data_IF_224137026376
#
_entry.id   IF_224137026376
#
_cell.length_a   1.000
_cell.length_b   1.000
_cell.length_c   1.000
_cell.angle_alpha   90.00
_cell.angle_beta   90.00
_cell.angle_gamma   90.00
#
_symmetry.space_group_name_H-M   'P 1'
#
loop_
_entity.id
_entity.type
_entity.pdbx_description
1 polymer ?
#
# COMPACT_ATOMS: atom_id res chain seq x y z
N UNK A 1 0.74 37.01 40.59
CA UNK A 1 0.35 36.05 39.46
C UNK A 1 1.00 35.65 38.35
N UNK A 2 2.27 36.51 37.85
CA UNK A 2 2.70 36.48 37.36
C UNK A 2 4.26 35.40 37.31
N UNK A 3 4.16 34.70 38.31
CA UNK A 3 5.33 33.80 38.40
C UNK A 3 4.58 32.64 38.17
N UNK A 4 3.41 32.35 38.38
CA UNK A 4 2.54 31.18 38.04
C UNK A 4 3.19 30.88 36.57
N UNK A 5 2.39 31.89 35.84
CA UNK A 5 2.46 31.82 34.38
C UNK A 5 3.90 31.62 33.39
N UNK A 6 4.64 31.66 34.23
CA UNK A 6 5.91 31.92 33.39
C UNK A 6 6.47 30.12 33.82
N UNK A 7 6.34 29.48 35.01
CA UNK A 7 6.66 28.33 35.78
C UNK A 7 6.16 27.42 35.08
N UNK A 8 4.51 27.46 34.81
CA UNK A 8 4.03 26.75 34.08
C UNK A 8 4.51 26.20 32.16
N UNK A 9 4.65 27.49 31.51
CA UNK A 9 5.14 27.98 30.75
C UNK A 9 6.56 26.97 30.12
N UNK A 10 7.72 27.30 31.38
CA UNK A 10 8.65 26.49 31.25
C UNK A 10 8.24 24.85 31.21
N UNK A 11 7.35 24.62 31.81
CA UNK A 11 7.50 23.03 32.58
C UNK A 11 6.87 22.34 30.67
N UNK A 12 5.58 22.90 30.78
CA UNK A 12 5.45 22.83 29.32
C UNK A 12 5.87 22.91 28.39
N UNK A 13 7.04 23.61 27.98
CA UNK A 13 8.63 23.82 27.30
C UNK A 13 9.29 22.33 27.05
N UNK A 14 9.76 22.22 28.33
CA UNK A 14 10.67 21.16 28.63
C UNK A 14 10.23 19.69 28.25
N UNK A 15 8.38 19.60 28.41
CA UNK A 15 7.86 18.14 28.98
C UNK A 15 7.93 17.77 27.09
N UNK A 16 7.86 19.63 26.06
CA UNK A 16 7.29 19.34 24.51
C UNK A 16 9.21 19.39 23.85
N UNK A 17 10.08 19.49 24.55
CA UNK A 17 11.39 19.01 24.10
C UNK A 17 11.84 18.02 24.49
N UNK A 18 11.48 17.47 25.83
CA UNK A 18 11.76 15.90 26.34
C UNK A 18 10.98 14.74 25.12
N UNK A 19 9.82 15.16 24.92
CA UNK A 19 8.72 14.63 23.83
C UNK A 19 9.54 14.87 22.68
N UNK A 20 10.11 15.92 21.66
CA UNK A 20 10.81 15.88 20.74
C UNK A 20 11.70 14.93 20.74
N UNK A 21 12.83 14.79 21.94
CA UNK A 21 14.02 14.19 21.83
C UNK A 21 13.47 12.35 21.79
N UNK A 22 12.53 12.27 22.54
CA UNK A 22 11.96 10.56 22.46
C UNK A 22 11.32 10.48 20.87
N UNK A 23 11.33 11.68 20.24
CA UNK A 23 10.21 11.00 19.17
C UNK A 23 11.33 11.25 17.88
N UNK A 24 12.31 11.63 18.10
CA UNK A 24 13.41 11.41 17.22
C UNK A 24 14.21 10.30 17.45
N UNK A 25 14.53 9.81 18.14
CA UNK A 25 15.15 8.40 19.23
C UNK A 25 14.24 7.36 18.60
N UNK A 26 13.03 7.17 18.30
CA UNK A 26 12.41 6.42 18.12
C UNK A 26 12.19 6.22 16.12
N UNK A 27 12.79 7.47 15.24
CA UNK A 27 12.65 7.26 14.04
C UNK A 27 13.92 7.32 13.65
N UNK A 28 15.03 6.71 13.95
CA UNK A 28 16.52 6.67 14.11
C UNK A 28 16.63 5.42 12.81
N UNK A 29 16.56 5.53 11.41
CA UNK A 29 16.71 4.41 10.59
C UNK A 29 18.03 3.82 10.95
N UNK A 30 17.91 2.27 10.62
CA UNK A 30 19.28 1.85 10.67
C UNK A 30 20.44 2.02 9.11
N UNK A 31 21.58 1.97 9.92
CA UNK A 31 22.44 2.73 8.30
C UNK A 31 21.82 1.70 6.98
N UNK A 32 22.20 2.91 5.92
CA UNK A 32 21.79 2.51 4.34
C UNK A 32 20.42 2.59 4.30
N UNK A 33 19.52 2.53 5.38
CA UNK A 33 18.17 2.92 5.34
C UNK A 33 18.24 4.57 4.80
N UNK A 34 17.08 4.50 3.85
CA UNK A 34 16.64 5.87 3.26
C UNK A 34 15.24 6.29 3.99
N UNK A 35 14.57 5.36 4.05
CA UNK A 35 13.15 5.89 3.84
C UNK A 35 12.47 4.38 4.76
N UNK A 36 11.35 4.77 5.41
CA UNK A 36 10.29 3.46 6.23
C UNK A 36 9.00 3.72 5.90
N UNK A 37 8.24 3.30 5.29
CA UNK A 37 6.47 3.21 4.84
C UNK A 37 6.38 2.21 5.35
N UNK A 38 4.53 2.14 5.59
CA UNK A 38 3.72 1.03 6.09
C UNK A 38 4.79 0.55 7.89
N UNK A 39 4.67 1.82 8.42
CA UNK A 39 5.09 1.54 9.99
C UNK A 39 3.19 1.73 10.54
N UNK A 40 2.99 0.77 11.68
CA UNK A 40 1.95 0.83 12.21
C UNK A 40 0.59 0.49 11.20
N UNK A 41 0.56 0.19 10.21
CA UNK A 41 -0.12 -0.26 9.39
C UNK A 41 -0.52 -1.96 8.71
N UNK A 42 -0.87 -2.70 9.93
CA UNK A 42 -0.83 -4.03 9.39
C UNK A 42 0.16 -4.65 8.76
N UNK A 43 -0.30 -6.00 8.37
CA UNK A 43 0.78 -6.99 8.15
C UNK A 43 0.69 -5.97 6.34
N UNK A 44 1.93 -5.91 5.43
CA UNK A 44 2.25 -5.03 4.47
C UNK A 44 2.44 -6.64 3.61
N UNK A 45 1.81 -6.57 2.17
CA UNK A 45 1.31 -8.00 1.85
C UNK A 45 2.14 -7.44 0.32
N UNK A 46 2.41 -6.40 -0.18
CA UNK A 46 2.98 -5.83 -1.34
C UNK A 46 3.16 -4.53 -1.54
N UNK A 47 3.96 -4.14 -2.30
CA UNK A 47 4.36 -2.42 -2.92
C UNK A 47 4.48 -2.56 -4.38
N UNK A 48 3.90 -1.60 -4.41
CA UNK A 48 4.34 -0.41 -5.76
C UNK A 48 4.91 0.58 -6.26
N UNK A 49 5.70 0.97 -6.82
CA UNK A 49 5.63 2.39 -7.55
C UNK A 49 5.09 2.53 -8.81
N UNK A 50 4.33 3.75 -8.80
CA UNK A 50 4.07 4.41 -10.00
C UNK A 50 5.16 4.23 -11.36
N UNK A 51 4.46 4.24 -12.20
CA UNK A 51 5.33 4.31 -13.58
C UNK A 51 6.45 5.69 -13.87
N UNK A 52 6.55 5.97 -13.58
CA UNK A 52 6.72 7.57 -13.07
C UNK A 52 7.62 7.82 -11.96
N UNK A 53 7.83 7.05 -10.99
CA UNK A 53 8.69 6.99 -10.14
C UNK A 53 8.59 7.82 -8.91
N UNK A 54 7.63 8.66 -8.99
CA UNK A 54 6.89 9.74 -7.84
C UNK A 54 6.53 9.23 -6.53
N UNK A 55 5.36 8.37 -6.75
CA UNK A 55 4.26 7.29 -5.72
C UNK A 55 5.32 5.85 -5.07
N UNK A 56 4.94 5.79 -4.05
CA UNK A 56 4.80 4.41 -3.55
C UNK A 56 3.39 3.86 -3.02
N UNK A 57 2.79 3.14 -3.49
CA UNK A 57 1.61 2.10 -2.97
C UNK A 57 2.15 0.93 -2.11
N UNK A 58 1.33 1.01 -1.29
CA UNK A 58 1.78 -0.30 -0.28
C UNK A 58 0.46 -0.94 0.49
N UNK A 59 0.34 -2.03 0.13
CA UNK A 59 -1.13 -2.65 0.29
C UNK A 59 -0.61 -3.68 1.67
N UNK A 60 -1.72 -3.46 2.16
CA UNK A 60 -1.56 -4.02 3.61
C UNK A 60 -3.03 -4.87 3.96
N UNK A 61 -3.18 -5.91 4.82
CA UNK A 61 -4.39 -6.42 5.24
C UNK A 61 -5.67 -5.28 5.76
N UNK A 62 -4.93 -4.18 6.17
CA UNK A 62 -6.29 -3.22 6.61
C UNK A 62 -6.17 -2.14 5.44
N UNK A 63 -5.95 -2.00 4.17
CA UNK A 63 -6.04 -1.07 3.23
C UNK A 63 -4.30 -0.56 2.39
N UNK A 64 -4.81 0.23 1.56
CA UNK A 64 -3.87 0.62 0.70
C UNK A 64 -3.32 2.26 0.72
N UNK A 65 -2.39 2.25 1.57
CA UNK A 65 -1.38 3.65 1.93
C UNK A 65 -0.41 3.85 0.10
N UNK A 66 -0.39 5.60 -0.03
CA UNK A 66 0.16 6.00 -1.22
C UNK A 66 1.19 6.88 -0.17
N UNK A 67 2.57 7.31 -0.74
CA UNK A 67 3.28 7.63 -0.29
C UNK A 67 4.36 8.76 -1.45
N UNK A 68 5.02 9.52 -1.28
CA UNK A 68 5.55 10.23 -2.08
C UNK A 68 6.88 9.59 -1.82
N UNK A 69 7.62 9.52 -3.05
CA UNK A 69 8.57 8.21 -3.24
C UNK A 69 10.14 9.14 -2.65
N UNK A 70 10.05 10.67 -2.77
CA UNK A 70 11.05 11.53 -2.59
C UNK A 70 11.29 11.87 -1.31
N UNK A 71 10.09 12.48 -0.30
CA UNK A 71 10.12 12.78 0.62
C UNK A 71 9.75 11.58 2.07
N UNK A 72 8.83 10.20 1.28
CA UNK A 72 8.55 9.04 2.32
C UNK A 72 7.52 10.37 2.91
N UNK A 73 6.68 10.52 2.28
CA UNK A 73 5.36 11.39 3.22
C UNK A 73 4.15 10.43 2.80
N UNK A 74 3.28 10.38 3.95
CA UNK A 74 1.95 9.48 3.40
C UNK A 74 1.31 10.30 2.52
N UNK A 75 0.62 10.48 1.56
CA UNK A 75 -0.18 10.85 0.93
C UNK A 75 -1.70 10.89 0.90
N UNK A 76 -1.92 9.68 0.72
CA UNK A 76 -3.23 9.21 1.13
C UNK A 76 -3.33 7.83 1.07
N UNK A 77 -4.48 7.46 1.88
CA UNK A 77 -5.33 5.94 1.87
C UNK A 77 -6.21 6.05 0.97
N UNK A 78 -6.20 4.95 -0.05
CA UNK A 78 -6.98 4.66 -1.17
C UNK A 78 -8.65 4.18 -0.87
N UNK A 79 -9.20 5.74 -0.76
CA UNK A 79 -10.90 5.59 -0.38
C UNK A 79 -11.50 4.18 -0.72
N UNK A 80 -12.16 3.67 0.27
CA UNK A 80 -12.66 2.52 0.54
C UNK A 80 -12.60 1.21 -0.26
N UNK A 81 -10.80 0.73 -0.12
CA UNK A 81 -10.28 -0.53 -0.01
C UNK A 81 -10.60 -1.68 0.82
N UNK A 82 -11.02 -2.49 0.74
CA UNK A 82 -11.56 -3.48 2.27
C UNK A 82 -10.19 -3.72 2.53
N UNK A 83 -10.61 -4.20 3.79
CA UNK A 83 -9.38 -5.27 4.55
C UNK A 83 -9.12 -6.09 3.79
N UNK A 84 -7.67 -6.68 3.66
CA UNK A 84 -6.62 -8.12 2.97
C UNK A 84 -6.67 -7.55 1.56
N UNK A 85 -6.26 -6.91 1.71
CA UNK A 85 -5.10 -6.47 0.15
C UNK A 85 -3.71 -7.27 -0.04
N UNK A 86 -4.04 -8.32 -0.84
CA UNK A 86 -3.22 -9.19 -1.01
C UNK A 86 -1.95 -8.91 -2.38
N UNK A 87 -2.84 -8.35 -3.66
CA UNK A 87 -1.55 -7.49 -4.26
C UNK A 87 -2.09 -6.41 -5.20
N UNK A 88 -1.34 -5.68 -5.38
CA UNK A 88 -1.44 -4.10 -6.49
C UNK A 88 -0.98 -4.03 -6.97
N UNK A 89 -0.84 -3.04 -8.41
CA UNK A 89 -0.31 -3.24 -9.58
C UNK A 89 -1.02 -1.39 -9.93
N UNK A 90 0.00 -0.91 -10.58
CA UNK A 90 -0.15 0.24 -11.16
C UNK A 90 -0.21 0.23 -12.90
N UNK A 91 -1.60 0.95 -13.69
CA UNK A 91 -1.20 0.90 -14.85
C UNK A 91 -0.07 1.40 -15.31
N UNK A 92 -0.02 1.42 -16.55
CA UNK A 92 1.27 2.03 -17.26
C UNK A 92 0.83 3.23 -17.55
N UNK A 93 0.46 4.16 -17.61
CA UNK A 93 0.18 5.29 -17.42
C UNK A 93 -0.05 6.15 -16.36
N UNK A 94 0.01 5.41 -14.97
CA UNK A 94 0.22 5.82 -13.42
C UNK A 94 -1.18 5.98 -13.31
N UNK A 95 -2.68 6.42 -14.11
CA UNK A 95 -3.51 6.59 -13.64
C UNK A 95 -4.22 5.90 -12.72
N UNK A 96 -4.50 4.72 -12.83
CA UNK A 96 -5.43 3.84 -12.61
C UNK A 96 -5.00 2.70 -11.52
N UNK A 97 -4.42 2.49 -10.22
CA UNK A 97 -4.49 1.18 -9.48
C UNK A 97 -5.24 0.39 -9.03
N UNK A 98 -5.11 -0.79 -9.95
CA UNK A 98 -5.30 -1.93 -9.46
C UNK A 98 -5.07 -2.22 -7.82
N UNK A 99 -6.30 -3.01 -7.30
CA UNK A 99 -5.50 -3.86 -5.90
C UNK A 99 -7.01 -5.68 -6.05
N UNK A 100 -5.87 -6.40 -5.74
CA UNK A 100 -6.57 -7.96 -5.31
C UNK A 100 -6.81 -7.36 -3.85
N UNK A 101 -7.89 -8.50 -3.77
CA UNK A 101 -8.25 -9.12 -2.66
C UNK A 101 -8.82 -10.48 -2.10
N UNK A 102 -7.93 -11.20 -1.16
CA UNK A 102 -8.28 -11.98 -0.24
C UNK A 102 -9.44 -12.93 -0.83
N UNK A 103 -10.60 -12.49 -1.11
CA UNK A 103 -11.78 -12.43 -1.74
C UNK A 103 -12.43 -13.00 -2.99
N UNK A 104 -11.06 -12.45 -3.98
CA UNK A 104 -11.15 -12.65 -5.42
C UNK A 104 -11.71 -11.05 -6.12
N UNK A 105 -12.39 -10.46 -4.78
CA UNK A 105 -12.38 -9.15 -5.99
C UNK A 105 -11.31 -8.08 -5.96
N UNK A 106 -11.69 -7.05 -7.05
CA UNK A 106 -10.70 -6.21 -7.70
C UNK A 106 -11.13 -4.98 -7.49
N UNK A 107 -10.25 -3.82 -7.14
CA UNK A 107 -10.53 -2.65 -7.26
C UNK A 107 -9.84 -1.87 -8.19
N UNK A 108 -10.16 -0.84 -9.37
CA UNK A 108 -9.53 -0.07 -9.40
C UNK A 108 -10.08 1.14 -9.36
N UNK A 109 -8.92 1.78 -8.84
CA UNK A 109 -8.84 4.08 -7.95
C UNK A 109 -8.55 4.31 -9.18
N UNK A 110 -9.13 5.33 -10.05
CA UNK A 110 -8.24 6.67 -10.55
C UNK A 110 -7.97 7.58 -9.70
N UNK A 111 -6.79 7.57 -9.83
CA UNK A 111 -5.41 8.67 -9.31
C UNK A 111 -6.10 10.10 -9.29
N UNK A 112 -7.03 10.56 -10.67
CA UNK A 112 -7.17 11.85 -11.06
C UNK A 112 -8.30 12.28 -10.59
N UNK A 113 -9.66 11.49 -10.33
CA UNK A 113 -11.02 11.87 -9.93
C UNK A 113 -11.25 10.87 -9.11
N UNK A 114 -10.41 9.84 -8.05
CA UNK A 114 -10.39 9.60 -7.07
C UNK A 114 -11.74 8.50 -7.40
N UNK A 115 -11.92 8.47 -8.16
CA UNK A 115 -13.05 7.18 -8.66
C UNK A 115 -12.41 5.95 -8.40
N UNK A 116 -13.66 4.76 -7.99
CA UNK A 116 -13.46 3.85 -7.28
C UNK A 116 -14.53 3.40 -7.71
N UNK A 117 -13.64 1.96 -8.98
CA UNK A 117 -14.81 0.73 -9.44
C UNK A 117 -14.21 -0.47 -8.79
N UNK A 118 -15.24 -1.45 -8.81
CA UNK A 118 -14.70 -2.81 -8.28
C UNK A 118 -16.10 -3.47 -8.82
N UNK A 119 -15.39 -5.07 -9.25
CA UNK A 119 -15.80 -5.86 -9.57
C UNK A 119 -15.36 -7.18 -9.30
N UNK A 120 -16.11 -8.40 -8.71
CA UNK A 120 -15.73 -9.48 -8.65
C UNK A 120 -15.04 -9.76 -9.70
N UNK A 121 -13.94 -10.91 -9.98
CA UNK A 121 -13.18 -11.37 -10.56
C UNK A 121 -14.07 -12.64 -11.62
N UNK A 122 -14.94 -12.97 -10.77
CA UNK A 122 -15.64 -14.33 -10.51
C UNK A 122 -14.79 -15.67 -10.18
N UNK A 123 -13.64 -15.16 -9.96
CA UNK A 123 -12.38 -16.15 -8.61
C UNK A 123 -13.26 -16.14 -7.35
N UNK A 124 -13.11 -17.23 -6.63
CA UNK A 124 -14.24 -17.73 -5.21
C UNK A 124 -13.13 -17.67 -4.23
N UNK A 125 -11.53 -17.14 -4.48
CA UNK A 125 -10.34 -17.33 -3.29
C UNK A 125 -9.56 -16.75 -4.04
N UNK A 126 -8.60 -16.06 -2.90
CA UNK A 126 -7.08 -15.29 -3.09
C UNK A 126 -6.76 -14.97 -4.78
N UNK A 127 -6.53 -13.40 -4.81
CA UNK A 127 -5.70 -13.05 -5.48
C UNK A 127 -4.60 -12.78 -5.36
N UNK A 128 -3.49 -13.65 -5.85
CA UNK A 128 -2.32 -13.72 -5.57
C UNK A 128 -1.10 -12.64 -6.12
N UNK A 129 -1.88 -11.83 -7.94
CA UNK A 129 -0.83 -11.25 -8.42
C UNK A 129 -2.00 -10.33 -9.24
N UNK A 130 -1.55 -9.34 -9.47
CA UNK A 130 -2.24 -8.13 -10.29
C UNK A 130 -1.53 -7.62 -11.50
N UNK A 131 -1.40 -7.73 -12.53
CA UNK A 131 -0.05 -6.71 -13.22
C UNK A 131 -0.99 -6.21 -14.49
N UNK A 132 -0.43 -4.86 -15.02
CA UNK A 132 -1.33 -4.37 -16.28
C UNK A 132 0.04 -4.68 -17.36
N UNK A 133 -0.82 -5.45 -18.40
CA UNK A 133 0.43 -4.90 -19.86
C UNK A 133 -0.61 -4.22 -20.77
N UNK A 134 0.71 -3.28 -21.15
CA UNK A 134 0.17 -2.45 -22.02
C UNK A 134 -0.71 -2.09 -23.05
N UNK A 135 -0.65 -3.55 -23.86
CA UNK A 135 -1.25 -4.30 -24.74
C UNK A 135 -2.49 -4.33 -24.76
N UNK A 136 -2.89 -5.54 -23.27
CA UNK A 136 -3.51 -6.73 -23.34
C UNK A 136 -4.44 -6.31 -21.76
N UNK A 137 -4.44 -5.07 -21.79
CA UNK A 137 -5.15 -5.26 -20.31
C UNK A 137 -4.43 -5.67 -19.06
N UNK A 138 -5.27 -5.26 -17.92
CA UNK A 138 -5.19 -5.88 -16.79
C UNK A 138 -5.24 -7.14 -16.50
N UNK A 139 -4.28 -8.24 -16.58
CA UNK A 139 -4.20 -9.52 -16.10
C UNK A 139 -4.21 -9.98 -14.22
N UNK A 140 -4.91 -10.83 -13.90
CA UNK A 140 -4.92 -11.74 -12.58
C UNK A 140 -4.41 -12.94 -12.37
N UNK A 141 -3.86 -13.31 -11.55
CA UNK A 141 -3.57 -14.40 -11.07
C UNK A 141 -3.57 -14.79 -9.71
N UNK A 142 -4.31 -15.99 -9.79
CA UNK A 142 -4.76 -17.04 -8.54
C UNK A 142 -3.86 -17.90 -7.83
N UNK A 143 -4.46 -18.60 -6.97
CA UNK A 143 -3.77 -20.30 -6.76
C UNK A 143 -4.16 -20.51 -7.46
N UNK A 144 -3.41 -21.92 -8.26
CA UNK A 144 -4.03 -23.09 -8.78
C UNK A 144 -4.89 -23.67 -7.84
N UNK A 145 -6.34 -24.08 -8.33
CA UNK A 145 -7.11 -24.82 -7.49
C UNK A 145 -6.15 -26.34 -7.66
N UNK A 146 -5.91 -26.66 -6.47
CA UNK A 146 -5.24 -28.01 -6.80
C UNK A 146 -6.34 -29.05 -6.57
N UNK A 147 -6.49 -29.80 -7.66
CA UNK A 147 -7.20 -30.67 -8.51
C UNK A 147 -6.46 -31.49 -8.77
N UNK A 148 -6.42 -32.61 -7.38
CA UNK A 148 -5.73 -33.93 -7.56
C UNK A 148 -5.87 -34.67 -8.75
N UNK A 149 -7.09 -34.43 -9.87
CA UNK A 149 -7.29 -35.35 -10.85
C UNK A 149 -6.31 -35.03 -11.91
N UNK A 150 -5.86 -33.58 -12.04
CA UNK A 150 -5.42 -33.06 -13.27
C UNK A 150 -3.88 -33.03 -12.98
N UNK A 151 -3.29 -33.92 -13.12
CA UNK A 151 -1.75 -33.92 -13.83
C UNK A 151 -1.83 -34.01 -15.17
N UNK A 152 -1.69 -33.20 -15.75
CA UNK A 152 -0.69 -33.18 -17.39
C UNK A 152 -0.50 -32.00 -17.55
N UNK A 153 1.03 -32.04 -17.60
CA UNK A 153 2.05 -31.16 -18.11
C UNK A 153 1.55 -31.08 -19.66
N UNK A 154 1.65 -30.23 -20.38
CA UNK A 154 0.88 -29.90 -21.98
C UNK A 154 1.64 -28.49 -22.06
N UNK A 155 3.09 -28.91 -22.83
CA UNK A 155 3.19 -27.29 -23.51
C UNK A 155 3.06 -27.69 -25.18
N UNK A 156 2.39 -26.20 -25.11
CA UNK A 156 1.80 -26.32 -26.61
C UNK A 156 2.77 -25.01 -27.21
N UNK A 157 3.64 -25.17 -27.77
CA UNK A 157 4.42 -24.75 -29.02
C UNK A 157 3.50 -24.80 -30.35
N UNK A 158 2.56 -23.74 -30.74
CA UNK A 158 2.71 -23.82 -31.96
C UNK A 158 1.85 -22.48 -32.61
#
# INVERSE_FOLDING_TARGET
MTNYKHFIRHICLLMLIVACQNLDAQQQLPYGIEARFGVDKGAIRDVAFTPDGTRIAIASNIGVWLYDAAEGTETALAPATPFDVSAIAFSPDGETLASGSDEGMIWLWRMDTDEIRHFSSGHTREILSVAFHRFVGMRVMRRPVFNPQRRSWGNSHE
#
